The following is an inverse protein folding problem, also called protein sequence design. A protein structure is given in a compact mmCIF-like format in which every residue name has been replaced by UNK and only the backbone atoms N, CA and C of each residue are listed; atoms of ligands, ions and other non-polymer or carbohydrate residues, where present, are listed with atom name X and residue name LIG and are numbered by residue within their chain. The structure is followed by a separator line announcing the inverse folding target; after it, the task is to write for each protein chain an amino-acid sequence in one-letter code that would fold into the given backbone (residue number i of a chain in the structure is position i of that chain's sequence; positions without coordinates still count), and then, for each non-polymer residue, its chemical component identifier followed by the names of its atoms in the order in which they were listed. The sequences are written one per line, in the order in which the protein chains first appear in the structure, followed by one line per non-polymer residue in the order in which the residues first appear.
data_IF_812404421146
#
_entry.id   IF_812404421146
#
_cell.length_a   1.000
_cell.length_b   1.000
_cell.length_c   1.000
_cell.angle_alpha   90.00
_cell.angle_beta   90.00
_cell.angle_gamma   90.00
#
_symmetry.space_group_name_H-M   'P 1'
#
loop_
_entity.id
_entity.type
_entity.pdbx_description
1 polymer ?
#
# COMPACT_ATOMS: atom_id res chain seq x y z
N UNK A 1 -32.76 -38.97 -10.98
CA UNK A 1 -31.94 -39.19 -9.87
C UNK A 1 -31.77 -37.93 -9.80
N UNK A 2 -31.74 -36.87 -8.56
CA UNK A 2 -31.67 -35.42 -8.06
C UNK A 2 -30.62 -35.35 -8.22
N UNK A 3 -29.57 -34.77 -8.78
CA UNK A 3 -28.15 -33.82 -8.57
C UNK A 3 -28.33 -32.65 -7.41
N UNK A 4 -28.04 -32.72 -6.49
CA UNK A 4 -27.65 -31.67 -5.55
C UNK A 4 -26.90 -30.56 -6.01
N UNK A 5 -26.87 -29.05 -5.77
CA UNK A 5 -26.71 -27.41 -5.54
C UNK A 5 -25.95 -27.54 -4.47
N UNK A 6 -24.68 -27.84 -4.19
CA UNK A 6 -24.12 -27.04 -3.25
C UNK A 6 -24.26 -25.80 -3.47
N UNK A 7 -24.80 -25.24 -1.97
CA UNK A 7 -24.58 -23.63 -2.02
C UNK A 7 -23.11 -23.24 -1.78
N UNK A 8 -22.93 -21.96 -2.53
CA UNK A 8 -21.58 -21.69 -2.26
C UNK A 8 -21.23 -20.42 -1.16
N UNK A 9 -20.38 -21.42 -0.25
CA UNK A 9 -19.62 -20.51 1.67
C UNK A 9 -19.58 -18.90 1.13
N UNK A 10 -19.75 -18.22 1.89
CA UNK A 10 -20.15 -16.52 2.25
C UNK A 10 -18.36 -16.23 2.08
N UNK A 11 -17.30 -17.31 2.05
CA UNK A 11 -16.40 -16.45 2.68
C UNK A 11 -14.70 -16.78 1.73
N UNK A 12 -15.03 -16.50 0.59
CA UNK A 12 -14.06 -16.45 -0.74
C UNK A 12 -13.42 -14.84 -0.92
N UNK A 13 -13.82 -14.13 -0.09
CA UNK A 13 -12.88 -12.99 0.09
C UNK A 13 -12.21 -12.78 0.91
N UNK A 14 -11.11 -13.22 0.92
CA UNK A 14 -9.74 -13.58 1.39
C UNK A 14 -8.89 -12.23 0.96
N UNK A 15 -9.39 -10.77 1.84
CA UNK A 15 -8.58 -9.94 1.67
C UNK A 15 -7.11 -9.48 1.48
N UNK A 16 -6.39 -10.51 0.58
CA UNK A 16 -4.91 -10.66 1.13
C UNK A 16 -4.37 -9.34 1.75
N UNK A 17 -3.38 -9.76 3.02
CA UNK A 17 -3.32 -8.88 4.06
C UNK A 17 -2.07 -8.53 3.53
N UNK A 18 -1.54 -9.09 2.17
CA UNK A 18 -0.09 -8.41 1.44
C UNK A 18 -0.41 -7.35 0.52
N UNK A 19 -1.90 -7.21 0.37
CA UNK A 19 -2.18 -5.75 -0.48
C UNK A 19 -1.82 -4.62 -0.03
N UNK A 20 -1.48 -4.44 1.25
CA UNK A 20 -1.55 -3.07 1.95
C UNK A 20 0.20 -2.73 1.67
N UNK A 21 0.84 -3.40 2.26
CA UNK A 21 2.19 -3.56 1.86
C UNK A 21 2.52 -2.75 0.19
N UNK A 22 2.03 -3.82 -0.58
CA UNK A 22 2.04 -3.60 -1.80
C UNK A 22 1.74 -2.74 -2.54
N UNK A 23 0.54 -2.06 -2.04
CA UNK A 23 -0.58 -0.61 -2.31
C UNK A 23 0.38 0.46 -1.75
N UNK A 24 1.41 0.23 -1.21
CA UNK A 24 2.52 1.59 -0.73
C UNK A 24 3.50 1.66 -2.02
N UNK A 25 3.93 0.30 -2.33
CA UNK A 25 5.08 0.83 -3.33
C UNK A 25 4.86 0.60 -4.58
N UNK A 26 3.65 0.20 -4.89
CA UNK A 26 2.75 -0.44 -6.38
C UNK A 26 2.25 1.37 -6.82
N UNK A 27 2.81 1.59 -8.29
CA UNK A 27 1.99 2.79 -9.06
C UNK A 27 0.85 1.83 -9.18
N UNK A 28 0.00 3.21 -9.04
CA UNK A 28 -1.29 2.99 -9.21
C UNK A 28 -2.03 2.94 -10.55
N UNK A 29 -2.84 1.38 -11.06
CA UNK A 29 -2.81 1.40 -12.31
C UNK A 29 -3.19 2.34 -13.41
N UNK A 30 -3.19 3.66 -13.51
CA UNK A 30 -3.51 4.38 -14.27
C UNK A 30 -2.04 5.75 -14.59
N UNK A 31 -1.22 5.13 -13.85
CA UNK A 31 0.23 6.25 -13.89
C UNK A 31 1.01 5.18 -14.26
N UNK A 32 1.36 3.88 -15.12
CA UNK A 32 1.88 2.91 -15.03
C UNK A 32 2.65 3.35 -16.38
N UNK A 33 4.38 3.56 -16.24
CA UNK A 33 4.64 4.22 -17.65
C UNK A 33 4.46 3.86 -19.24
N UNK A 34 4.31 2.89 -19.43
CA UNK A 34 3.83 1.84 -20.43
C UNK A 34 2.71 1.12 -20.69
N UNK A 35 1.58 1.28 -19.42
CA UNK A 35 0.26 0.68 -19.59
C UNK A 35 0.60 -0.98 -19.35
N UNK A 36 1.63 -1.46 -19.49
CA UNK A 36 1.55 -3.19 -19.85
C UNK A 36 2.40 -3.39 -18.78
N UNK A 37 3.11 -2.78 -18.30
CA UNK A 37 3.76 -2.87 -16.36
C UNK A 37 2.83 -3.55 -15.49
N UNK A 38 2.72 -4.70 -14.65
CA UNK A 38 1.87 -4.69 -13.77
C UNK A 38 2.36 -5.18 -11.98
N UNK A 39 2.64 -4.39 -11.61
CA UNK A 39 3.32 -5.11 -10.40
C UNK A 39 2.41 -6.21 -9.69
N UNK A 40 2.91 -7.37 -9.84
CA UNK A 40 2.21 -8.79 -9.27
C UNK A 40 2.69 -8.47 -7.45
N UNK A 41 1.13 -9.60 -6.97
CA UNK A 41 1.48 -9.46 -5.80
C UNK A 41 2.70 -10.14 -4.48
N UNK A 42 3.32 -10.64 -5.39
CA UNK A 42 4.88 -11.64 -4.97
C UNK A 42 5.83 -10.23 -4.92
N UNK A 43 5.53 -8.59 -5.58
CA UNK A 43 6.94 -7.87 -5.29
C UNK A 43 7.30 -8.07 -6.47
N UNK A 44 7.11 -8.49 -7.88
CA UNK A 44 7.83 -8.39 -8.75
C UNK A 44 6.58 -8.25 -9.97
N UNK A 45 7.76 -7.28 -10.90
CA UNK A 45 7.58 -6.40 -12.27
C UNK A 45 7.14 -7.26 -13.20
N UNK A 46 6.25 -7.82 -13.41
CA UNK A 46 6.00 -8.48 -14.69
C UNK A 46 5.30 -7.48 -16.04
N UNK A 47 4.94 -8.31 -16.73
CA UNK A 47 5.08 -7.15 -18.26
C UNK A 47 5.40 -6.76 -19.47
N UNK A 48 6.91 -7.04 -18.72
CA UNK A 48 8.05 -6.62 -19.91
C UNK A 48 8.09 -7.38 -21.30
N UNK A 49 7.93 -9.02 -20.75
CA UNK A 49 7.29 -9.64 -22.32
C UNK A 49 6.19 -9.18 -22.92
N UNK A 50 5.06 -8.24 -22.19
CA UNK A 50 4.06 -7.55 -23.37
C UNK A 50 4.32 -6.78 -24.12
N UNK A 51 5.94 -5.85 -23.38
CA UNK A 51 6.34 -4.59 -23.83
C UNK A 51 7.35 -5.32 -24.97
N UNK A 52 8.36 -6.33 -24.72
CA UNK A 52 8.88 -6.81 -26.36
C UNK A 52 8.14 -7.58 -27.05
N UNK A 53 6.60 -8.41 -26.94
CA UNK A 53 5.84 -8.90 -27.55
C UNK A 53 5.59 -7.59 -28.59
N UNK A 54 4.62 -6.72 -27.74
CA UNK A 54 4.53 -5.35 -28.99
C UNK A 54 5.34 -4.93 -29.71
N UNK A 55 6.38 -4.72 -29.20
CA UNK A 55 7.59 -4.23 -30.25
C UNK A 55 7.70 -5.06 -31.41
N UNK A 56 7.71 -6.52 -30.99
CA UNK A 56 7.92 -7.35 -32.74
C UNK A 56 6.54 -7.71 -33.23
N UNK A 57 5.61 -6.98 -32.76
CA UNK A 57 4.30 -7.54 -33.47
C UNK A 57 4.13 -5.95 -34.47
N UNK A 58 3.84 -6.03 -35.91
CA UNK A 58 3.53 -5.18 -36.53
C UNK A 58 2.43 -4.05 -35.83
N UNK A 59 1.53 -4.06 -35.81
CA UNK A 59 0.43 -3.27 -35.03
C UNK A 59 0.41 -1.78 -34.19
N UNK A 60 1.90 -1.86 -33.86
CA UNK A 60 2.24 -0.04 -33.79
C UNK A 60 1.79 1.16 -34.22
N UNK A 61 1.39 1.89 -34.20
CA UNK A 61 1.89 3.31 -34.78
C UNK A 61 3.45 3.67 -34.20
N UNK A 62 3.97 3.96 -35.01
CA UNK A 62 5.47 4.50 -35.27
C UNK A 62 5.75 4.80 -33.98
N UNK A 63 4.85 6.42 -34.01
CA UNK A 63 5.59 7.18 -32.82
C UNK A 63 5.79 5.80 -31.19
N UNK A 64 4.48 5.48 -31.35
CA UNK A 64 4.18 4.52 -30.13
C UNK A 64 5.68 3.90 -29.63
N UNK A 65 5.57 2.99 -31.40
CA UNK A 65 6.53 2.01 -31.42
C UNK A 65 8.56 2.66 -31.35
N UNK A 66 8.73 3.90 -31.66
CA UNK A 66 10.00 4.21 -31.18
C UNK A 66 10.00 5.12 -29.67
N UNK A 67 9.32 5.10 -28.98
CA UNK A 67 8.84 5.22 -27.44
C UNK A 67 9.38 3.64 -26.70
N UNK A 68 8.66 2.89 -26.98
CA UNK A 68 8.85 1.98 -26.78
C UNK A 68 10.20 1.06 -26.69
N UNK A 69 10.61 1.37 -27.97
CA UNK A 69 12.24 1.26 -28.19
C UNK A 69 13.52 2.11 -27.19
N UNK A 70 12.86 3.21 -27.44
CA UNK A 70 13.85 4.14 -26.78
C UNK A 70 13.63 3.48 -24.98
N UNK A 71 12.69 3.42 -24.50
CA UNK A 71 12.23 2.46 -23.60
C UNK A 71 12.75 1.36 -23.03
N UNK A 72 13.25 0.51 -23.86
CA UNK A 72 14.09 -0.53 -23.75
C UNK A 72 15.48 -0.68 -23.69
N UNK A 73 16.17 0.83 -24.80
CA UNK A 73 17.11 0.99 -24.72
C UNK A 73 17.60 1.34 -23.66
N UNK A 74 16.81 2.40 -22.89
CA UNK A 74 16.73 3.05 -21.83
C UNK A 74 16.20 1.97 -20.51
N UNK A 75 17.06 1.50 -19.85
CA UNK A 75 16.68 0.01 -18.46
C UNK A 75 15.05 1.02 -17.89
N UNK A 76 14.39 0.19 -17.76
CA UNK A 76 13.31 0.74 -17.01
C UNK A 76 12.99 0.60 -15.87
N UNK A 77 13.91 0.71 -15.00
CA UNK A 77 14.20 0.46 -13.11
C UNK A 77 14.59 2.13 -13.28
N UNK A 78 15.30 2.58 -14.23
CA UNK A 78 15.86 3.78 -13.94
C UNK A 78 14.75 5.07 -14.20
N UNK A 79 13.64 4.71 -14.89
CA UNK A 79 12.91 5.46 -14.63
C UNK A 79 11.67 5.13 -13.55
N UNK A 80 11.43 4.19 -13.01
CA UNK A 80 10.94 3.47 -11.79
C UNK A 80 11.47 4.37 -10.65
N UNK A 81 12.84 3.79 -10.71
CA UNK A 81 13.81 4.90 -9.39
C UNK A 81 13.56 6.49 -9.76
N UNK A 82 13.55 7.14 -10.51
CA UNK A 82 13.15 8.73 -10.73
C UNK A 82 11.55 8.77 -10.33
N UNK A 83 10.71 8.38 -10.71
CA UNK A 83 9.47 8.63 -9.96
C UNK A 83 9.41 7.86 -8.49
N UNK A 84 10.29 7.06 -7.68
CA UNK A 84 9.91 6.51 -6.65
C UNK A 84 10.92 8.15 -5.78
N UNK A 85 11.70 8.52 -6.30
CA UNK A 85 12.51 9.76 -5.66
C UNK A 85 11.46 10.98 -5.39
N UNK A 86 10.86 10.90 -6.90
CA UNK A 86 9.81 12.07 -6.94
C UNK A 86 8.69 12.35 -5.75
N UNK A 87 8.08 11.02 -5.75
CA UNK A 87 7.34 10.63 -4.57
C UNK A 87 7.67 10.87 -3.30
N UNK A 88 8.57 9.85 -2.89
CA UNK A 88 9.45 10.04 -1.86
C UNK A 88 9.95 11.27 -1.04
N UNK A 89 10.15 12.36 -1.52
CA UNK A 89 10.64 13.98 -1.71
C UNK A 89 9.39 13.90 -1.54
N UNK A 90 7.86 14.29 -2.55
CA UNK A 90 6.81 14.69 -1.94
C UNK A 90 5.59 14.28 -0.46
N UNK A 91 6.77 13.09 -0.36
CA UNK A 91 6.09 12.76 1.14
C UNK A 91 6.78 13.22 2.45
N UNK A 92 8.02 13.27 1.70
CA UNK A 92 8.99 14.58 3.12
C UNK A 92 8.45 15.61 3.13
N UNK A 93 8.28 16.09 1.84
CA UNK A 93 7.75 17.37 2.38
C UNK A 93 6.47 17.63 2.62
N UNK A 94 5.28 17.16 2.51
CA UNK A 94 4.31 16.71 3.11
C UNK A 94 4.20 16.95 4.63
N UNK A 95 5.37 16.20 5.27
CA UNK A 95 5.08 15.91 6.65
C UNK A 95 5.11 17.11 7.80
N UNK A 96 4.35 17.01 8.84
CA UNK A 96 4.27 18.05 10.09
C UNK A 96 5.52 18.11 10.73
N UNK A 97 5.97 19.17 10.77
CA UNK A 97 7.45 20.09 11.32
C UNK A 97 6.72 20.78 12.82
N UNK A 98 5.71 20.80 13.17
CA UNK A 98 5.24 20.93 15.09
C UNK A 98 4.21 19.65 15.09
N UNK A 99 3.68 19.71 16.64
CA UNK A 99 3.04 19.33 17.11
C UNK A 99 1.55 19.51 17.10
N UNK A 100 1.37 20.64 16.89
CA UNK A 100 -0.05 21.36 16.05
C UNK A 100 -0.25 20.68 15.04
N UNK A 101 0.73 20.90 13.98
CA UNK A 101 0.75 20.67 12.46
C UNK A 101 0.09 19.00 12.56
N UNK A 102 0.63 18.08 13.15
CA UNK A 102 0.80 16.80 12.83
C UNK A 102 -0.52 16.39 14.06
N UNK A 103 -0.78 17.13 14.95
CA UNK A 103 -2.79 16.78 15.24
C UNK A 103 -4.01 17.41 14.84
N UNK A 104 -3.66 18.23 13.84
CA UNK A 104 -3.96 18.74 12.78
C UNK A 104 -4.24 17.66 11.84
N UNK A 105 -2.70 17.20 11.03
CA UNK A 105 -2.99 16.46 9.83
C UNK A 105 -3.32 14.53 10.35
N UNK A 106 -3.27 14.12 11.22
CA UNK A 106 -4.03 13.05 12.16
C UNK A 106 -5.72 13.11 11.66
N UNK A 107 -6.15 14.35 12.30
CA UNK A 107 -7.38 14.48 12.49
C UNK A 107 -8.28 14.75 11.01
N UNK A 108 -7.42 14.99 10.38
CA UNK A 108 -7.50 15.52 8.55
C UNK A 108 -7.77 14.12 7.95
N UNK A 109 -6.56 13.32 8.01
CA UNK A 109 -6.36 11.78 7.48
C UNK A 109 -7.38 11.15 8.06
N UNK A 110 -7.44 10.99 9.39
CA UNK A 110 -8.34 9.54 10.06
C UNK A 110 -9.42 10.36 10.71
N UNK A 111 -10.23 10.78 10.80
CA UNK A 111 -11.34 11.59 11.49
C UNK A 111 -11.90 11.44 12.46
N UNK A 112 -10.36 11.75 13.31
CA UNK A 112 -10.54 10.98 14.75
C UNK A 112 -9.60 12.27 15.51
N UNK A 113 -9.65 12.33 16.78
CA UNK A 113 -8.58 13.24 17.44
C UNK A 113 -7.14 12.13 17.69
N UNK A 114 -6.25 12.46 17.75
CA UNK A 114 -4.96 11.73 17.96
C UNK A 114 -5.25 10.59 19.39
N UNK A 115 -4.82 9.39 19.67
CA UNK A 115 -4.67 9.04 20.81
C UNK A 115 -3.83 9.56 22.34
N UNK A 116 -4.49 8.88 23.09
CA UNK A 116 -3.40 9.76 24.34
C UNK A 116 -1.88 9.19 24.58
N UNK A 117 -1.29 10.18 24.61
CA UNK A 117 0.43 9.65 24.20
C UNK A 117 0.91 10.59 23.36
N UNK A 118 -0.18 10.89 22.23
CA UNK A 118 0.83 11.23 20.74
C UNK A 118 1.89 12.55 21.03
N UNK A 119 1.41 13.28 22.04
CA UNK A 119 2.80 13.93 22.54
C UNK A 119 4.22 13.14 22.71
N UNK A 120 3.92 12.21 23.75
CA UNK A 120 5.09 11.55 23.75
C UNK A 120 5.95 10.86 22.41
N UNK A 121 4.84 10.52 21.91
CA UNK A 121 5.45 9.68 20.61
C UNK A 121 5.50 11.07 19.37
N UNK A 122 5.36 12.52 19.39
CA UNK A 122 5.87 13.25 18.31
C UNK A 122 6.78 13.76 19.39
N UNK A 123 7.76 13.58 20.34
CA UNK A 123 8.79 13.71 20.88
C UNK A 123 9.55 12.52 20.72
N UNK A 124 9.41 11.31 20.76
CA UNK A 124 10.13 10.32 19.99
C UNK A 124 10.80 10.09 19.10
N UNK A 125 9.72 10.75 17.66
CA UNK A 125 10.50 10.98 16.43
C UNK A 125 11.02 12.09 16.37
N UNK A 126 11.15 13.29 17.00
CA UNK A 126 12.12 14.21 16.77
C UNK A 126 13.36 13.76 17.54
N UNK A 127 13.47 12.77 18.57
CA UNK A 127 14.69 12.27 19.47
C UNK A 127 15.26 11.61 18.30
N UNK A 128 14.53 10.92 17.58
CA UNK A 128 15.13 9.87 16.64
C UNK A 128 15.41 9.98 15.39
N UNK A 129 14.72 11.26 14.76
CA UNK A 129 15.02 11.62 13.63
C UNK A 129 14.24 10.65 12.52
N UNK A 130 12.95 10.55 12.80
CA UNK A 130 11.75 10.33 11.89
C UNK A 130 11.20 10.97 11.33
N UNK A 131 11.20 10.14 9.99
CA UNK A 131 11.51 10.71 8.51
C UNK A 131 9.84 10.85 8.25
N UNK A 132 9.09 10.10 8.42
CA UNK A 132 7.92 10.06 8.67
C UNK A 132 6.90 9.98 9.78
N UNK A 133 6.71 11.11 9.86
CA UNK A 133 5.95 11.99 11.23
C UNK A 133 4.08 11.09 11.36
N UNK A 134 3.20 11.48 10.33
CA UNK A 134 2.59 11.39 10.18
C UNK A 134 1.29 10.76 9.10
N UNK A 135 2.34 9.84 8.20
CA UNK A 135 1.77 8.99 6.85
C UNK A 135 1.31 7.87 7.71
N UNK A 136 0.96 7.17 7.65
CA UNK A 136 0.69 6.14 8.33
C UNK A 136 -0.63 5.32 7.91
N UNK A 137 -0.95 5.53 7.39
CA UNK A 137 -2.77 5.24 6.41
C UNK A 137 -2.89 3.52 6.39
N UNK A 138 -1.51 2.85 5.88
CA UNK A 138 -1.72 1.62 5.99
C UNK A 138 -2.10 0.58 7.30
N UNK A 139 -1.19 1.57 8.19
CA UNK A 139 -1.61 0.56 9.67
C UNK A 139 -2.61 1.39 10.48
N UNK A 140 -3.26 2.13 9.62
CA UNK A 140 -4.31 2.69 10.56
C UNK A 140 -5.88 1.82 9.35
N UNK A 141 -5.86 1.38 8.24
CA UNK A 141 -6.50 0.59 7.84
C UNK A 141 -6.71 -0.34 8.32
N UNK A 142 -5.51 -1.34 8.39
CA UNK A 142 -5.30 -2.46 9.27
C UNK A 142 -6.07 -2.63 10.47
N UNK A 143 -5.91 -1.44 11.23
CA UNK A 143 -6.40 -1.53 12.29
C UNK A 143 -7.79 -0.92 12.71
N UNK A 144 -8.62 -0.26 11.60
CA UNK A 144 -9.72 0.41 11.33
C UNK A 144 -10.81 -0.72 12.12
N UNK A 145 -10.51 -1.99 11.56
CA UNK A 145 -11.37 -2.88 12.08
C UNK A 145 -11.80 -2.72 13.82
N UNK A 146 -11.06 -2.48 14.25
CA UNK A 146 -10.86 -3.08 16.01
C UNK A 146 -11.54 -1.52 16.10
N UNK A 147 -11.83 -0.81 15.66
CA UNK A 147 -12.02 0.75 16.26
C UNK A 147 -13.92 0.48 16.12
N UNK A 148 -14.74 -0.52 15.48
CA UNK A 148 -16.04 -0.97 15.69
C UNK A 148 -16.31 -1.48 17.00
N UNK A 149 -15.06 -2.12 17.75
CA UNK A 149 -15.28 -2.76 18.88
C UNK A 149 -15.49 -1.97 20.27
N UNK A 150 -15.96 -2.35 21.29
CA UNK A 150 -15.67 -1.86 22.45
C UNK A 150 -13.99 -2.11 23.19
N UNK A 151 -13.92 -0.65 23.81
CA UNK A 151 -12.60 -0.98 24.39
C UNK A 151 -12.99 -2.59 25.47
N UNK A 152 -13.99 -2.60 26.36
CA UNK A 152 -13.50 -4.21 27.17
C UNK A 152 -13.73 -5.04 26.69
N UNK A 153 -14.45 -5.41 25.25
CA UNK A 153 -14.28 -6.70 24.25
C UNK A 153 -13.55 -6.90 23.68
N UNK A 154 -12.38 -5.73 23.10
CA UNK A 154 -11.12 -5.70 22.82
C UNK A 154 -10.23 -6.60 23.48
N UNK A 155 -9.90 -6.02 24.90
CA UNK A 155 -9.37 -6.67 26.19
C UNK A 155 -9.92 -7.81 26.29
N UNK A 156 -11.34 -8.44 26.48
CA UNK A 156 -11.70 -9.60 26.52
C UNK A 156 -11.17 -10.71 25.20
N UNK A 157 -11.28 -10.00 24.16
CA UNK A 157 -10.60 -11.38 23.38
C UNK A 157 -8.65 -11.28 23.09
N UNK A 158 -8.34 -10.21 23.58
CA UNK A 158 -6.69 -10.08 23.43
C UNK A 158 -6.43 -11.33 24.48
N UNK A 159 -7.29 -11.47 26.47
CA UNK A 159 -6.63 -11.80 26.91
C UNK A 159 -6.89 -13.02 26.84
N UNK A 160 -8.21 -13.54 26.51
CA UNK A 160 -8.50 -14.96 25.60
C UNK A 160 -7.16 -15.17 24.40
N UNK A 161 -7.36 -14.42 24.26
CA UNK A 161 -5.95 -15.09 23.04
C UNK A 161 -4.38 -15.47 23.54
N UNK A 162 -4.30 -14.85 24.25
CA UNK A 162 -2.85 -15.31 25.42
C UNK A 162 -2.95 -16.91 26.05
N UNK A 163 -4.32 -16.98 26.43
CA UNK A 163 -5.12 -18.20 27.82
C UNK A 163 -5.30 -19.31 26.69
N UNK A 164 -5.60 -19.09 25.15
CA UNK A 164 -5.28 -20.22 24.18
C UNK A 164 -4.06 -20.77 23.96
N UNK A 165 -3.49 -22.37 24.59
CA UNK A 165 -2.58 -22.56 23.78
C UNK A 165 -2.44 -23.10 22.22
N UNK A 166 -1.76 -22.25 21.41
CA UNK A 166 -1.58 -22.71 19.97
C UNK A 166 -1.61 -24.14 19.66
N UNK A 167 -1.94 -24.45 19.28
CA UNK A 167 -2.07 -26.18 18.35
C UNK A 167 -0.99 -26.11 17.68
N UNK A 168 0.13 -26.30 17.67
CA UNK A 168 1.52 -26.29 16.93
C UNK A 168 1.31 -27.66 15.97
#
# INVERSE_FOLDING_TARGET
GTGNRHPSSPLDKSHSSHRGLLQWWSPSASEEPLGVLKFTGDGLVRGWDGVYNKLKSSDLKRSARKKLQLAMETHPILELMERNRERWQSILASQSKTLPQAVTEYTRRYGRPPPRGFDQWWQFCKRNNVKIVDNYDQINRDIELYFALSPDLLRKRVNLLKETPHTS
#
